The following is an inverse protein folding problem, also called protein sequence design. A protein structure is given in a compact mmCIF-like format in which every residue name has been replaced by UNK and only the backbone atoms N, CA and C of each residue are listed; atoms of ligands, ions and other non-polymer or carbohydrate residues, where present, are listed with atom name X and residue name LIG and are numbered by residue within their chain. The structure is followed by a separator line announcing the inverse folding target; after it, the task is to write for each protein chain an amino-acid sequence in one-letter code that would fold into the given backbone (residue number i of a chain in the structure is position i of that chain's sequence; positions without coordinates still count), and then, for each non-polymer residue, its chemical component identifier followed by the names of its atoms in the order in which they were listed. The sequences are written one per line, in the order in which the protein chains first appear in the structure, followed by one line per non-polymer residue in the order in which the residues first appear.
data_IF_969547908603
#
_entry.id   IF_969547908603
#
_cell.length_a   1.000
_cell.length_b   1.000
_cell.length_c   1.000
_cell.angle_alpha   90.00
_cell.angle_beta   90.00
_cell.angle_gamma   90.00
#
_symmetry.space_group_name_H-M   'P 1'
#
loop_
_entity.id
_entity.type
_entity.pdbx_description
1 polymer ?
#
# COMPACT_ATOMS: atom_id res chain seq x y z
N UNK A 1 18.17 1.50 -16.58
CA UNK A 1 17.79 1.31 -15.06
C UNK A 1 19.05 1.02 -14.60
N UNK A 2 19.89 1.82 -13.53
CA UNK A 2 20.79 1.29 -12.72
C UNK A 2 20.56 0.28 -11.47
N UNK A 3 20.53 -1.25 -11.34
CA UNK A 3 20.07 -1.44 -10.01
C UNK A 3 20.77 -0.66 -9.09
N UNK A 4 20.44 -0.09 -8.30
CA UNK A 4 21.75 0.54 -7.48
C UNK A 4 21.86 -1.22 -6.02
N UNK A 5 22.88 -1.11 -5.99
CA UNK A 5 23.48 -2.14 -5.51
C UNK A 5 23.33 -1.88 -3.96
N UNK A 6 22.44 -2.58 -3.13
CA UNK A 6 22.00 -2.51 -1.64
C UNK A 6 23.61 -2.67 -0.94
N UNK A 7 24.03 -1.85 -0.04
CA UNK A 7 25.47 -2.65 0.94
C UNK A 7 24.35 -4.04 1.43
N UNK A 8 25.39 -4.52 2.02
CA UNK A 8 25.33 -5.71 2.34
C UNK A 8 25.10 -5.84 3.83
N UNK A 9 23.30 -4.98 4.44
CA UNK A 9 23.45 -4.94 5.80
C UNK A 9 21.99 -5.56 6.06
N UNK A 10 21.83 -6.29 7.07
CA UNK A 10 20.91 -7.30 7.30
C UNK A 10 19.69 -6.70 6.99
N UNK A 11 18.70 -7.27 6.25
CA UNK A 11 17.63 -6.68 6.08
C UNK A 11 17.03 -6.86 6.96
N UNK A 12 15.95 -6.00 7.68
CA UNK A 12 15.42 -5.39 8.47
C UNK A 12 14.23 -7.03 8.46
N UNK A 13 13.96 -7.31 9.99
CA UNK A 13 12.57 -8.38 9.77
C UNK A 13 11.04 -8.03 8.93
N UNK A 14 10.75 -9.26 8.33
CA UNK A 14 9.93 -9.26 7.44
C UNK A 14 10.48 -9.38 5.83
N UNK A 15 11.61 -9.02 5.53
CA UNK A 15 12.34 -9.23 3.96
C UNK A 15 12.09 -10.73 3.74
N UNK A 16 11.66 -10.45 2.24
CA UNK A 16 11.52 -11.37 1.42
C UNK A 16 13.29 -12.59 1.15
N UNK A 17 14.02 -13.03 1.54
CA UNK A 17 14.95 -13.94 1.66
C UNK A 17 14.86 -14.94 0.81
N UNK A 18 14.80 -15.07 -0.70
CA UNK A 18 15.00 -16.18 -1.45
C UNK A 18 15.23 -17.74 -0.79
N UNK A 19 16.52 -17.26 -0.32
CA UNK A 19 17.08 -18.57 0.78
C UNK A 19 16.43 -19.34 1.62
N UNK A 20 15.97 -17.80 2.42
CA UNK A 20 15.08 -18.73 3.16
C UNK A 20 13.89 -19.18 3.19
N UNK A 21 13.11 -18.12 2.04
CA UNK A 21 11.45 -18.40 1.43
C UNK A 21 12.43 -19.98 0.80
N UNK A 22 13.11 -20.60 -0.10
CA UNK A 22 13.76 -21.95 -0.30
C UNK A 22 13.32 -22.77 0.40
N UNK A 23 14.41 -22.54 1.99
CA UNK A 23 14.34 -23.59 2.78
C UNK A 23 12.94 -23.33 3.65
N UNK A 24 12.34 -22.51 3.76
CA UNK A 24 10.87 -22.59 4.43
C UNK A 24 9.98 -23.69 3.24
N UNK A 25 9.94 -23.44 2.21
CA UNK A 25 9.25 -24.17 1.19
C UNK A 25 9.91 -25.62 0.96
N UNK A 26 11.06 -26.14 1.29
CA UNK A 26 11.45 -27.36 1.37
C UNK A 26 10.92 -27.70 2.59
N UNK A 27 11.35 -27.28 3.46
CA UNK A 27 10.80 -27.69 5.00
C UNK A 27 9.27 -28.08 4.42
N UNK A 28 8.51 -27.13 3.82
CA UNK A 28 7.39 -27.54 4.24
C UNK A 28 6.72 -28.34 2.96
N UNK A 29 7.58 -28.57 1.98
CA UNK A 29 7.24 -29.79 0.90
C UNK A 29 7.64 -30.92 2.08
N UNK A 30 8.99 -30.93 2.81
CA UNK A 30 9.15 -32.27 3.35
C UNK A 30 8.31 -32.52 4.42
N UNK A 31 7.61 -31.55 5.20
CA UNK A 31 7.09 -31.76 6.81
C UNK A 31 5.22 -32.15 5.44
N UNK A 32 5.00 -31.95 4.65
CA UNK A 32 3.80 -32.27 4.41
C UNK A 32 3.81 -33.70 3.51
N UNK A 33 5.34 -33.84 2.82
CA UNK A 33 5.29 -35.84 2.50
C UNK A 33 5.36 -36.77 3.79
N UNK A 34 6.24 -36.38 4.82
CA UNK A 34 5.99 -36.85 6.27
C UNK A 34 4.53 -36.85 6.59
N UNK A 35 3.68 -36.12 6.58
CA UNK A 35 2.55 -36.23 7.20
C UNK A 35 1.73 -37.18 6.20
N UNK A 36 1.75 -36.95 5.33
CA UNK A 36 1.63 -38.15 4.11
C UNK A 36 1.59 -39.34 4.70
N UNK A 37 3.06 -39.71 4.88
CA UNK A 37 3.60 -41.03 4.83
C UNK A 37 2.85 -41.77 6.58
N UNK A 38 2.61 -40.80 7.82
CA UNK A 38 2.22 -40.93 9.14
C UNK A 38 0.70 -41.37 8.86
N UNK A 39 0.49 -40.14 7.99
CA UNK A 39 -1.16 -40.79 7.57
C UNK A 39 -1.77 -42.31 6.83
N UNK A 40 -1.00 -42.61 6.08
CA UNK A 40 -0.99 -43.84 5.51
C UNK A 40 -0.69 -44.87 6.35
N UNK A 41 0.56 -44.62 7.06
CA UNK A 41 0.77 -45.87 8.33
C UNK A 41 -0.33 -45.89 9.41
N UNK A 42 -0.76 -44.51 9.67
CA UNK A 42 -1.84 -44.21 10.81
C UNK A 42 -3.44 -45.08 10.22
N UNK A 43 -3.49 -44.70 8.65
CA UNK A 43 -4.65 -45.71 8.18
C UNK A 43 -4.62 -47.33 8.31
N UNK A 44 -3.15 -47.44 7.97
CA UNK A 44 -3.19 -49.22 7.90
C UNK A 44 -3.51 -49.38 9.21
N UNK A 45 -2.91 -49.11 10.53
CA UNK A 45 -2.86 -49.22 11.64
C UNK A 45 -4.09 -49.34 12.13
N UNK A 46 -5.19 -48.26 12.41
CA UNK A 46 -6.32 -47.66 12.93
C UNK A 46 -7.70 -48.67 11.75
N UNK A 47 -7.23 -49.26 10.82
CA UNK A 47 -8.14 -49.79 9.85
C UNK A 47 -9.12 -48.93 9.61
N UNK A 48 -8.76 -47.71 9.10
CA UNK A 48 -9.91 -46.33 8.97
C UNK A 48 -9.48 -45.21 8.57
N UNK A 49 -9.71 -45.40 6.88
CA UNK A 49 -8.72 -43.75 5.97
C UNK A 49 -9.44 -43.01 7.10
N UNK A 50 -10.96 -43.06 7.10
CA UNK A 50 -11.33 -41.63 7.70
C UNK A 50 -11.03 -40.91 8.78
N UNK A 51 -10.08 -41.63 9.50
CA UNK A 51 -9.50 -41.20 11.08
C UNK A 51 -8.41 -40.37 10.42
N UNK A 52 -7.41 -41.10 9.57
CA UNK A 52 -5.90 -40.86 8.80
C UNK A 52 -6.33 -39.31 8.47
N UNK A 53 -7.11 -39.22 7.42
CA UNK A 53 -7.82 -37.64 7.07
C UNK A 53 -8.43 -36.54 7.89
N UNK A 54 -8.57 -37.15 8.84
CA UNK A 54 -9.07 -35.63 9.93
C UNK A 54 -8.15 -35.24 10.78
N UNK A 55 -6.67 -36.38 11.02
CA UNK A 55 -5.56 -35.57 11.20
C UNK A 55 -4.54 -34.92 9.89
N UNK A 56 -4.77 -35.49 9.17
CA UNK A 56 -3.54 -34.92 7.77
C UNK A 56 -4.36 -33.65 7.77
N UNK A 57 -5.64 -33.43 7.31
CA UNK A 57 -6.07 -32.01 6.47
C UNK A 57 -5.89 -30.57 7.67
N UNK A 58 -6.05 -31.06 8.72
CA UNK A 58 -5.84 -29.75 9.54
C UNK A 58 -4.45 -29.25 9.73
N UNK A 59 -3.07 -30.76 9.57
CA UNK A 59 -1.73 -30.40 9.34
C UNK A 59 -1.05 -29.83 8.18
N UNK A 60 -1.91 -30.27 6.99
CA UNK A 60 -1.32 -29.96 5.67
C UNK A 60 -2.51 -28.24 5.80
N UNK A 61 -3.26 -28.02 6.36
CA UNK A 61 -3.81 -26.31 6.52
C UNK A 61 -3.39 -25.39 7.10
N UNK A 62 -2.66 -26.06 8.56
CA UNK A 62 -1.45 -25.26 9.25
C UNK A 62 -0.65 -25.02 8.74
N UNK A 63 0.06 -25.73 7.63
CA UNK A 63 1.10 -25.64 6.63
C UNK A 63 1.03 -24.90 5.45
N UNK A 64 0.11 -25.08 5.19
CA UNK A 64 -0.71 -23.73 4.22
C UNK A 64 -0.37 -22.67 4.48
N UNK A 65 -1.24 -22.59 5.43
CA UNK A 65 -0.98 -20.72 6.27
C UNK A 65 0.29 -20.25 6.60
N UNK A 66 1.14 -21.14 6.86
CA UNK A 66 2.75 -21.04 7.02
C UNK A 66 3.08 -20.79 5.74
N UNK A 67 3.39 -21.27 4.60
CA UNK A 67 3.44 -21.01 3.22
C UNK A 67 2.81 -19.54 3.35
N UNK A 68 1.58 -19.51 3.01
CA UNK A 68 0.85 -18.08 2.58
C UNK A 68 1.24 -17.03 3.91
N UNK A 69 1.87 -17.32 4.80
CA UNK A 69 2.18 -16.14 6.04
C UNK A 69 3.67 -16.18 5.22
N UNK A 70 5.01 -16.59 5.01
CA UNK A 70 5.86 -16.48 4.56
C UNK A 70 5.80 -15.74 3.00
N UNK A 71 4.38 -15.17 2.49
CA UNK A 71 4.05 -14.70 1.43
C UNK A 71 3.69 -12.69 2.08
N UNK A 72 3.47 -13.06 3.43
CA UNK A 72 3.37 -11.61 4.04
C UNK A 72 4.30 -10.14 4.54
N UNK A 73 5.58 -10.99 4.18
CA UNK A 73 7.00 -9.99 3.98
C UNK A 73 6.49 -8.68 3.55
N UNK A 74 6.15 -8.69 2.22
CA UNK A 74 6.11 -7.54 1.68
C UNK A 74 4.78 -6.91 2.48
N UNK A 75 3.39 -7.22 3.06
CA UNK A 75 2.57 -6.54 3.81
C UNK A 75 3.15 -5.97 5.20
N UNK A 76 4.24 -6.87 5.90
CA UNK A 76 5.35 -6.16 7.05
C UNK A 76 5.70 -4.81 6.30
N UNK A 77 6.52 -5.20 5.29
CA UNK A 77 7.52 -4.36 5.13
C UNK A 77 6.67 -2.98 4.35
N UNK A 78 5.24 -2.84 3.84
CA UNK A 78 4.45 -1.73 3.87
C UNK A 78 3.85 -1.21 4.84
N UNK A 79 3.40 -2.16 5.94
CA UNK A 79 3.31 -1.53 7.93
C UNK A 79 4.32 -1.00 8.18
N UNK A 80 5.49 -1.44 8.33
CA UNK A 80 6.58 -0.87 8.76
C UNK A 80 6.72 0.64 8.04
N UNK A 81 6.90 0.74 6.94
CA UNK A 81 6.97 1.87 6.04
C UNK A 81 5.96 3.07 6.69
N UNK A 82 4.32 2.37 6.20
CA UNK A 82 3.25 3.30 6.99
C UNK A 82 3.59 3.82 7.99
N UNK A 83 4.48 3.43 8.96
CA UNK A 83 4.80 3.37 10.41
C UNK A 83 5.76 4.82 10.62
N UNK A 84 6.86 4.51 9.99
CA UNK A 84 8.60 4.98 9.99
C UNK A 84 8.49 6.08 8.24
N UNK A 85 7.84 5.51 7.48
CA UNK A 85 7.76 6.60 6.37
C UNK A 85 9.65 6.94 5.80
N UNK A 86 10.20 5.96 5.53
CA UNK A 86 11.27 5.33 5.38
C UNK A 86 11.26 4.86 4.03
N UNK A 87 11.26 6.18 3.22
CA UNK A 87 10.91 5.32 1.59
C UNK A 87 12.04 4.57 0.90
N UNK A 88 13.42 5.04 1.43
CA UNK A 88 14.54 4.52 0.65
C UNK A 88 14.67 2.84 1.13
N UNK A 89 14.58 2.92 2.00
CA UNK A 89 14.62 1.25 2.41
C UNK A 89 13.60 0.60 2.06
N UNK A 90 12.14 1.29 2.11
CA UNK A 90 11.36 0.79 1.64
C UNK A 90 10.96 0.53 0.10
N UNK A 91 12.08 1.10 -0.71
CA UNK A 91 12.18 1.17 -2.32
C UNK A 91 13.27 0.20 -2.56
N UNK A 92 13.88 -0.37 -1.39
CA UNK A 92 15.28 -1.27 -2.24
C UNK A 92 14.59 -2.07 -2.04
N UNK A 93 13.42 -2.75 -0.56
CA UNK A 93 12.42 -3.82 -0.71
C UNK A 93 11.14 -4.38 -1.80
N UNK A 94 11.29 -3.17 -2.60
CA UNK A 94 10.07 -2.58 -3.57
C UNK A 94 10.65 -3.37 -4.71
N UNK A 95 11.97 -2.75 -5.04
CA UNK A 95 12.72 -3.47 -5.95
C UNK A 95 12.85 -4.65 -5.73
N UNK A 96 13.68 -5.53 -4.57
CA UNK A 96 14.34 -6.73 -4.21
C UNK A 96 12.52 -7.49 -4.92
N UNK A 97 11.62 -7.45 -4.22
CA UNK A 97 9.88 -7.99 -4.53
C UNK A 97 10.07 -7.60 -5.96
N UNK A 98 9.75 -7.05 -6.11
CA UNK A 98 9.62 -7.06 -7.73
C UNK A 98 10.39 -7.55 -8.77
N UNK A 99 11.60 -7.88 -8.56
CA UNK A 99 12.60 -8.69 -9.47
C UNK A 99 12.38 -10.01 -9.31
N UNK A 100 12.37 -10.69 -7.91
CA UNK A 100 12.05 -11.99 -7.65
C UNK A 100 10.72 -12.82 -7.57
N UNK A 101 9.73 -11.71 -7.34
CA UNK A 101 8.25 -12.01 -7.82
C UNK A 101 8.07 -12.96 -9.19
N UNK A 102 8.11 -14.12 -9.15
CA UNK A 102 8.22 -14.86 -10.44
C UNK A 102 6.64 -14.88 -10.97
N UNK A 103 5.65 -14.79 -10.20
CA UNK A 103 4.07 -14.90 -10.54
C UNK A 103 3.98 -13.16 -11.08
N UNK A 104 3.10 -13.00 -12.63
CA UNK A 104 3.14 -12.03 -13.12
C UNK A 104 1.65 -10.97 -12.59
N UNK A 105 0.64 -11.74 -11.93
CA UNK A 105 0.00 -10.94 -11.03
C UNK A 105 0.33 -10.09 -9.87
N UNK A 106 1.29 -11.22 -8.95
CA UNK A 106 1.76 -10.30 -7.56
C UNK A 106 2.70 -9.22 -8.27
N UNK A 107 3.45 -9.44 -9.19
CA UNK A 107 4.41 -8.55 -9.57
C UNK A 107 3.36 -7.34 -10.28
N UNK A 108 2.39 -7.43 -10.72
CA UNK A 108 1.45 -6.19 -11.34
C UNK A 108 0.93 -5.54 -9.98
N UNK A 109 -0.05 -6.24 -9.18
CA UNK A 109 -0.21 -6.19 -7.99
C UNK A 109 0.86 -4.87 -7.18
N UNK A 110 1.87 -5.42 -6.94
CA UNK A 110 3.43 -4.65 -6.63
C UNK A 110 3.88 -3.53 -7.28
N UNK A 111 4.02 -3.26 -8.57
CA UNK A 111 3.58 -2.34 -9.46
C UNK A 111 2.76 -0.92 -8.92
N UNK A 112 1.47 -1.61 -9.03
CA UNK A 112 0.13 -0.84 -8.46
C UNK A 112 0.49 -0.03 -7.44
N UNK A 113 1.03 -0.71 -6.31
CA UNK A 113 0.94 0.07 -5.32
C UNK A 113 2.18 0.56 -5.17
N UNK A 114 3.33 0.13 -5.54
CA UNK A 114 4.50 1.21 -5.54
C UNK A 114 4.36 2.45 -6.35
N UNK A 115 3.80 2.37 -7.73
CA UNK A 115 3.35 3.50 -8.53
C UNK A 115 2.33 4.58 -7.96
N UNK A 116 1.25 4.20 -6.73
CA UNK A 116 0.72 4.98 -6.07
C UNK A 116 1.58 5.84 -5.00
N UNK A 117 2.45 5.37 -4.87
CA UNK A 117 3.41 5.74 -3.01
C UNK A 117 3.67 6.47 -3.70
N UNK A 118 4.90 6.51 -5.11
CA UNK A 118 5.75 7.51 -5.63
C UNK A 118 5.17 8.96 -6.04
N UNK A 119 4.07 8.53 -5.72
CA UNK A 119 3.13 10.05 -6.67
C UNK A 119 3.40 10.74 -5.27
N UNK A 120 3.80 10.56 -4.63
CA UNK A 120 4.20 11.60 -3.57
C UNK A 120 5.66 11.54 -3.33
N UNK A 121 6.44 11.22 -3.68
CA UNK A 121 8.18 10.98 -3.73
C UNK A 121 8.51 11.41 -5.23
N UNK A 122 8.20 10.77 -6.24
CA UNK A 122 8.86 10.91 -7.76
C UNK A 122 7.34 11.08 -8.49
N UNK A 123 6.94 11.73 -8.73
CA UNK A 123 5.64 11.71 -9.73
C UNK A 123 5.97 11.36 -11.29
N UNK A 124 6.87 12.13 -11.82
CA UNK A 124 7.37 11.39 -13.60
C UNK A 124 7.79 9.96 -13.28
N UNK A 125 8.45 9.62 -11.89
CA UNK A 125 8.58 7.84 -12.17
C UNK A 125 7.22 7.18 -11.88
N UNK A 126 6.56 7.56 -10.96
CA UNK A 126 5.16 6.70 -11.02
C UNK A 126 4.18 7.14 -12.15
N UNK A 127 4.14 7.76 -12.97
CA UNK A 127 3.53 7.81 -14.72
C UNK A 127 4.36 6.59 -15.20
N UNK A 128 5.03 6.73 -15.06
CA UNK A 128 5.86 5.70 -16.06
C UNK A 128 5.98 4.57 -15.45
N UNK A 129 5.73 4.60 -13.92
CA UNK A 129 5.37 2.77 -13.71
C UNK A 129 3.87 2.43 -13.83
N UNK A 130 3.27 3.87 -13.45
CA UNK A 130 2.03 3.30 -14.12
C UNK A 130 1.58 2.95 -15.17
N UNK A 131 1.83 3.36 -16.36
CA UNK A 131 1.46 3.30 -17.53
C UNK A 131 1.98 1.87 -17.95
N UNK A 132 2.62 1.12 -16.99
CA UNK A 132 2.56 -0.70 -17.30
C UNK A 132 2.16 -2.04 -16.20
N UNK A 133 1.00 -1.10 -15.56
CA UNK A 133 0.21 -1.42 -14.66
C UNK A 133 -1.39 -2.29 -15.73
N UNK A 134 -1.10 -3.51 -15.33
CA UNK A 134 -2.19 -4.06 -16.36
C UNK A 134 -3.82 -4.00 -14.78
N UNK A 135 -4.49 -3.90 -15.86
CA UNK A 135 -5.88 -4.21 -14.89
C UNK A 135 -6.06 -5.45 -14.46
N UNK A 136 -5.84 -5.56 -13.18
CA UNK A 136 -6.33 -7.06 -12.65
C UNK A 136 -7.52 -7.42 -12.22
N UNK A 137 -8.03 -8.90 -12.62
CA UNK A 137 -8.80 -9.15 -12.51
C UNK A 137 -9.72 -9.68 -10.96
N UNK A 138 -8.89 -9.40 -10.49
CA UNK A 138 -8.79 -9.62 -8.49
C UNK A 138 -8.32 -8.20 -7.94
N UNK A 139 -9.43 -7.74 -7.08
CA UNK A 139 -9.47 -6.24 -6.54
C UNK A 139 -9.06 -5.02 -7.24
N UNK A 140 -9.90 -5.37 -8.03
CA UNK A 140 -10.62 -4.35 -9.26
C UNK A 140 -10.47 -2.70 -8.65
N UNK A 141 -11.25 -2.84 -7.58
CA UNK A 141 -11.66 -1.78 -6.30
C UNK A 141 -10.57 -1.19 -6.41
N UNK A 142 -8.99 -1.47 -5.73
CA UNK A 142 -8.05 -0.96 -5.56
C UNK A 142 -7.50 -0.38 -7.09
N UNK A 143 -7.47 -1.05 -7.99
CA UNK A 143 -7.11 -0.42 -8.93
C UNK A 143 -7.71 0.89 -9.87
N UNK A 144 -9.28 0.58 -9.76
CA UNK A 144 -9.81 1.64 -9.92
C UNK A 144 -9.54 3.37 -8.94
N UNK A 145 -9.23 2.78 -7.75
CA UNK A 145 -9.32 3.93 -6.50
C UNK A 145 -7.70 4.55 -7.11
N UNK A 146 -6.82 3.84 -7.69
CA UNK A 146 -5.78 4.41 -7.75
C UNK A 146 -5.43 4.96 -9.28
N UNK A 147 -6.49 4.21 -10.16
CA UNK A 147 -6.72 5.13 -11.38
C UNK A 147 -6.55 6.40 -11.15
N UNK A 148 -7.97 6.65 -10.22
CA UNK A 148 -8.80 7.99 -10.16
C UNK A 148 -7.44 8.74 -9.60
N UNK A 149 -6.46 8.65 -8.18
CA UNK A 149 -5.62 8.97 -7.91
C UNK A 149 -4.49 9.83 -8.95
N UNK A 150 -4.25 8.92 -10.26
CA UNK A 150 -3.10 8.99 -11.08
C UNK A 150 -3.86 10.12 -11.96
N UNK A 151 -5.35 10.28 -12.65
CA UNK A 151 -6.00 10.94 -13.29
C UNK A 151 -6.40 12.32 -12.10
N UNK A 152 -6.22 12.35 -10.77
CA UNK A 152 -6.43 14.00 -9.54
C UNK A 152 -4.88 14.52 -10.33
N UNK A 153 -3.65 13.78 -10.20
CA UNK A 153 -2.33 13.62 -10.41
C UNK A 153 -1.86 14.22 -11.72
N UNK A 154 -2.68 14.06 -12.44
CA UNK A 154 -2.75 14.51 -14.22
C UNK A 154 -3.51 15.92 -14.39
N UNK A 155 -3.88 15.69 -13.37
CA UNK A 155 -4.83 17.91 -12.98
C UNK A 155 -6.35 17.24 -14.30
N UNK A 156 -6.77 16.05 -14.58
CA UNK A 156 -7.86 15.98 -15.40
C UNK A 156 -9.25 15.79 -14.70
N UNK A 157 -9.18 16.83 -13.97
CA UNK A 157 -10.25 16.89 -12.89
C UNK A 157 -11.89 16.26 -13.53
N UNK A 158 -11.97 16.49 -14.79
CA UNK A 158 -13.43 16.51 -14.95
C UNK A 158 -13.70 14.69 -15.03
N UNK A 159 -12.63 14.29 -16.03
CA UNK A 159 -12.55 12.88 -15.52
C UNK A 159 -12.07 12.11 -15.03
N UNK A 160 -11.88 12.76 -13.71
CA UNK A 160 -11.62 12.03 -12.37
C UNK A 160 -12.78 12.37 -11.58
N UNK A 161 -13.98 12.88 -11.75
CA UNK A 161 -14.74 13.70 -11.28
C UNK A 161 -16.19 12.54 -12.07
N UNK A 162 -16.08 11.95 -13.23
CA UNK A 162 -16.59 10.92 -13.88
C UNK A 162 -16.11 9.50 -12.92
N UNK A 163 -15.13 8.93 -13.18
CA UNK A 163 -14.60 7.93 -12.90
C UNK A 163 -15.51 7.90 -11.54
N UNK A 164 -14.99 8.81 -10.51
CA UNK A 164 -15.15 8.96 -9.13
C UNK A 164 -16.95 8.22 -9.20
N UNK A 165 -17.69 9.26 -9.98
CA UNK A 165 -19.02 8.69 -9.57
C UNK A 165 -19.32 7.25 -10.32
N UNK A 166 -18.64 6.73 -11.02
CA UNK A 166 -18.84 5.35 -11.80
C UNK A 166 -18.17 4.53 -10.23
N UNK A 167 -17.02 5.06 -9.91
CA UNK A 167 -16.78 4.15 -8.67
C UNK A 167 -17.39 4.26 -7.42
N UNK A 168 -18.41 5.25 -6.86
CA UNK A 168 -19.12 4.84 -6.19
C UNK A 168 -20.31 4.51 -6.38
N UNK A 169 -20.60 4.53 -7.45
CA UNK A 169 -22.25 3.51 -8.11
C UNK A 169 -21.79 1.64 -7.66
N UNK A 170 -20.39 1.62 -8.46
CA UNK A 170 -19.69 0.33 -8.13
C UNK A 170 -19.54 -0.07 -7.27
N UNK A 171 -18.87 0.85 -6.07
CA UNK A 171 -18.13 0.08 -4.49
C UNK A 171 -19.14 0.87 -3.38
N UNK A 172 -20.36 0.53 -3.70
CA UNK A 172 -21.52 1.27 -2.79
C UNK A 172 -21.46 1.15 -1.21
N UNK A 173 -20.76 -0.76 -1.08
CA UNK A 173 -20.87 -1.15 0.19
C UNK A 173 -19.93 -0.43 1.11
N UNK A 174 -20.70 -0.34 2.86
CA UNK A 174 -19.79 0.46 3.43
C UNK A 174 -18.32 0.16 3.66
N UNK A 175 -17.33 -1.15 3.21
CA UNK A 175 -16.16 -1.13 3.68
C UNK A 175 -15.40 -0.27 2.39
N UNK A 176 -15.63 0.93 1.62
CA UNK A 176 -15.34 0.77 0.81
C UNK A 176 -15.62 2.58 0.83
N UNK A 177 -16.63 2.92 1.66
CA UNK A 177 -16.74 4.24 1.98
C UNK A 177 -15.35 5.16 2.07
N UNK A 178 -14.83 4.62 3.29
CA UNK A 178 -13.58 5.26 3.42
C UNK A 178 -12.42 6.24 2.47
N UNK A 179 -12.19 5.29 1.28
CA UNK A 179 -11.91 5.59 -0.10
C UNK A 179 -12.40 6.14 -1.00
N UNK A 180 -13.62 6.23 -0.76
CA UNK A 180 -14.22 7.05 -1.70
C UNK A 180 -14.27 8.44 -1.38
N UNK A 181 -14.68 8.50 0.31
CA UNK A 181 -14.36 10.13 0.89
C UNK A 181 -12.92 10.51 0.24
N UNK A 182 -12.20 9.70 1.33
CA UNK A 182 -10.49 10.23 0.60
C UNK A 182 -10.44 11.16 -0.89
N UNK A 183 -11.67 10.10 -1.76
CA UNK A 183 -11.07 10.34 -3.36
C UNK A 183 -12.03 11.95 -3.36
N UNK A 184 -12.72 11.92 -2.75
CA UNK A 184 -13.92 12.94 -3.10
C UNK A 184 -13.07 14.53 -2.25
N UNK A 185 -12.51 14.52 -1.24
CA UNK A 185 -12.32 15.20 -0.38
C UNK A 185 -10.86 16.12 -1.48
N UNK A 186 -10.08 14.55 -2.07
CA UNK A 186 -8.76 15.48 -2.48
C UNK A 186 -9.31 15.96 -3.60
N UNK A 187 -10.06 15.53 -4.86
CA UNK A 187 -10.81 15.91 -5.79
C UNK A 187 -10.96 17.52 -5.49
N UNK A 188 -11.81 17.57 -4.63
CA UNK A 188 -12.58 19.01 -4.47
C UNK A 188 -11.76 20.00 -4.02
N UNK A 189 -10.89 19.46 -3.13
CA UNK A 189 -9.57 20.04 -2.36
C UNK A 189 -9.04 21.15 -3.83
N UNK A 190 -8.53 20.01 -5.02
CA UNK A 190 -7.34 20.42 -5.81
C UNK A 190 -8.02 21.05 -7.20
N UNK A 191 -9.50 21.06 -7.15
CA UNK A 191 -10.52 21.38 -8.36
C UNK A 191 -11.33 22.50 -7.86
N UNK A 192 -11.66 22.74 -7.10
CA UNK A 192 -12.86 23.55 -6.67
C UNK A 192 -11.82 24.62 -5.66
N UNK A 193 -12.58 26.58 -5.39
CA UNK A 193 -12.62 26.80 -4.68
C UNK A 193 -13.46 26.53 -3.70
N UNK A 194 -14.30 25.73 -3.58
CA UNK A 194 -15.58 25.94 -2.55
C UNK A 194 -15.23 25.58 -1.15
N UNK A 195 -16.01 25.97 -0.04
CA UNK A 195 -15.68 25.60 0.96
C UNK A 195 -16.08 24.82 1.74
N UNK A 196 -15.52 24.09 1.97
CA UNK A 196 -15.89 22.30 2.80
C UNK A 196 -15.87 23.07 4.22
N UNK A 197 -17.31 22.45 4.45
CA UNK A 197 -17.47 22.39 5.89
C UNK A 197 -17.01 21.14 6.68
N UNK A 198 -16.04 21.34 7.66
CA UNK A 198 -15.61 20.38 8.32
C UNK A 198 -14.36 19.64 8.15
N UNK A 199 -13.83 19.99 7.14
CA UNK A 199 -12.61 19.16 6.13
C UNK A 199 -11.84 18.62 7.28
N UNK A 200 -11.41 19.17 8.31
CA UNK A 200 -10.66 18.69 9.53
C UNK A 200 -11.32 17.30 10.29
N UNK A 201 -12.93 17.48 10.83
CA UNK A 201 -13.25 16.03 10.75
C UNK A 201 -13.18 15.16 10.23
N UNK A 202 -13.37 15.46 8.86
CA UNK A 202 -13.72 14.44 7.69
C UNK A 202 -12.46 13.78 7.40
N UNK A 203 -11.65 14.57 7.31
CA UNK A 203 -10.06 13.71 6.77
C UNK A 203 -9.45 13.54 8.00
N UNK A 204 -9.42 14.05 9.19
CA UNK A 204 -8.49 13.19 10.41
C UNK A 204 -8.84 12.61 11.19
N UNK A 205 -10.87 12.11 10.72
CA UNK A 205 -11.09 11.10 12.11
C UNK A 205 -10.18 9.71 11.78
N UNK A 206 -9.60 9.11 10.86
CA UNK A 206 -9.24 8.10 10.62
C UNK A 206 -7.80 7.54 10.20
N UNK A 207 -6.95 8.07 10.94
CA UNK A 207 -5.22 8.38 10.90
C UNK A 207 -4.64 6.55 12.05
N UNK A 208 -4.44 6.00 11.32
CA UNK A 208 -3.99 4.50 12.00
C UNK A 208 -2.14 4.82 11.83
N UNK A 209 -1.85 5.61 10.69
CA UNK A 209 -0.09 4.98 11.08
C UNK A 209 0.21 6.55 10.17
N UNK A 210 1.64 7.29 10.44
CA UNK A 210 2.17 8.30 10.29
C UNK A 210 2.19 8.74 8.69
N UNK A 211 2.54 7.64 7.79
CA UNK A 211 2.11 8.45 6.18
C UNK A 211 0.78 8.88 6.10
N UNK A 212 -0.46 8.00 6.48
CA UNK A 212 -1.80 8.42 6.19
C UNK A 212 -1.97 9.98 7.04
N UNK A 213 -1.29 10.36 8.37
CA UNK A 213 -1.58 10.85 8.89
C UNK A 213 -0.61 12.46 8.26
N UNK A 214 0.36 12.13 7.39
CA UNK A 214 1.15 13.22 6.83
C UNK A 214 0.44 13.80 5.72
N UNK A 215 -0.12 12.85 5.21
CA UNK A 215 -0.56 13.01 3.68
C UNK A 215 -2.05 13.80 3.63
N UNK A 216 -2.72 13.48 4.95
CA UNK A 216 -3.82 14.20 4.79
C UNK A 216 -3.67 15.70 5.57
N UNK A 217 -2.79 15.65 6.62
CA UNK A 217 -2.26 17.20 7.06
C UNK A 217 -1.94 18.07 5.87
N UNK A 218 -1.30 17.27 4.78
CA UNK A 218 -1.00 18.26 3.31
C UNK A 218 -1.90 18.50 3.01
N UNK A 219 -3.06 17.69 2.87
CA UNK A 219 -4.31 18.04 2.15
C UNK A 219 -4.91 19.38 2.76
N UNK A 220 -5.22 19.29 4.23
CA UNK A 220 -5.56 20.71 4.97
C UNK A 220 -4.88 21.76 4.75
N UNK A 221 -3.47 21.23 4.96
CA UNK A 221 -2.73 22.55 4.39
C UNK A 221 -3.09 23.32 2.90
N UNK A 222 -3.24 22.52 1.84
CA UNK A 222 -3.15 22.59 0.50
C UNK A 222 -4.60 23.43 0.36
N UNK A 223 -5.87 22.85 1.32
CA UNK A 223 -7.12 23.82 1.38
C UNK A 223 -7.33 24.65 1.95
N UNK A 224 -6.42 24.94 2.88
CA UNK A 224 -6.53 26.24 3.70
C UNK A 224 -5.54 27.27 2.82
N UNK A 225 -4.43 27.16 2.31
CA UNK A 225 -3.24 27.35 1.29
C UNK A 225 -4.26 28.55 0.05
N UNK A 226 -4.91 27.54 -0.89
CA UNK A 226 -5.79 27.61 -1.97
C UNK A 226 -6.68 28.75 -1.90
N UNK A 227 -7.06 28.80 -0.66
CA UNK A 227 -8.34 29.62 -0.19
C UNK A 227 -8.26 30.69 0.56
N UNK A 228 -6.57 31.00 0.23
CA UNK A 228 -6.32 32.36 1.02
C UNK A 228 -6.30 32.33 2.78
N UNK A 229 -6.58 31.00 3.38
CA UNK A 229 -6.33 30.92 5.09
C UNK A 229 -5.04 30.75 5.66
N UNK A 230 -4.18 31.94 5.17
CA UNK A 230 -2.41 31.37 5.46
C UNK A 230 -2.44 31.00 7.00
N UNK A 231 -2.52 31.74 7.50
CA UNK A 231 -2.22 31.17 9.24
C UNK A 231 -2.88 29.62 9.47
N UNK A 232 -4.20 29.43 8.92
CA UNK A 232 -4.36 28.20 9.42
C UNK A 232 -3.25 26.52 8.49
N UNK A 233 -3.16 27.32 6.63
CA UNK A 233 -2.34 26.68 6.04
C UNK A 233 -1.09 26.22 6.71
N UNK A 234 -0.26 27.89 7.44
CA UNK A 234 0.99 27.56 8.20
C UNK A 234 1.05 26.27 9.44
N UNK A 235 -0.07 26.90 10.15
CA UNK A 235 -0.66 25.90 11.29
C UNK A 235 -0.01 24.44 10.79
N UNK A 236 -0.25 23.91 9.59
CA UNK A 236 -0.54 22.70 9.31
C UNK A 236 0.28 22.35 8.83
N UNK A 237 1.28 23.18 8.00
CA UNK A 237 3.02 23.35 7.73
C UNK A 237 3.66 22.66 8.98
N UNK A 238 3.14 23.92 9.99
CA UNK A 238 4.41 23.40 11.39
C UNK A 238 4.12 22.04 11.75
N UNK A 239 2.51 21.64 11.79
CA UNK A 239 2.35 20.15 12.17
C UNK A 239 2.97 18.97 11.34
N UNK A 240 3.26 19.25 10.08
CA UNK A 240 4.09 18.58 9.61
C UNK A 240 5.51 18.41 9.53
N UNK A 241 5.71 19.86 9.65
CA UNK A 241 7.44 19.51 10.09
C UNK A 241 7.65 18.85 11.31
N UNK A 242 7.06 18.98 12.74
CA UNK A 242 7.25 18.29 13.83
C UNK A 242 6.98 17.19 13.97
N UNK A 243 6.86 16.06 12.47
CA UNK A 243 6.64 14.85 12.53
C UNK A 243 7.99 14.31 11.77
N UNK A 244 8.62 15.19 11.61
CA UNK A 244 9.98 14.78 11.19
C UNK A 244 10.24 13.95 10.06
N UNK A 245 9.05 14.12 9.29
CA UNK A 245 8.97 12.50 8.41
C UNK A 245 9.01 13.39 6.80
N UNK A 246 10.18 12.55 5.90
CA UNK A 246 10.31 13.47 4.60
C UNK A 246 9.30 12.80 3.45
N UNK A 247 8.95 13.37 3.29
CA UNK A 247 8.41 13.37 1.79
C UNK A 247 8.23 14.09 0.89
N UNK A 248 9.17 13.63 0.02
CA UNK A 248 9.89 14.58 -0.93
C UNK A 248 8.14 15.92 -1.56
N UNK A 249 7.25 15.61 -2.26
CA UNK A 249 6.34 16.49 -2.56
C UNK A 249 5.86 16.97 -1.59
N UNK A 250 5.49 16.31 -0.06
CA UNK A 250 4.79 17.45 0.52
C UNK A 250 5.91 18.34 1.21
N UNK A 251 7.52 17.77 2.20
CA UNK A 251 8.22 18.61 1.60
C UNK A 251 8.46 19.69 0.89
N UNK A 252 8.38 20.09 0.13
CA UNK A 252 8.41 21.54 -1.38
C UNK A 252 6.96 22.44 -0.60
N UNK A 253 5.67 21.54 -0.73
CA UNK A 253 4.52 22.30 -0.32
C UNK A 253 4.44 22.88 0.96
N UNK A 254 5.03 22.12 1.52
CA UNK A 254 5.26 23.31 3.50
C UNK A 254 6.42 24.16 3.16
N UNK A 255 7.32 23.74 2.22
CA UNK A 255 8.48 25.37 1.87
C UNK A 255 7.54 26.06 1.89
N UNK A 256 6.90 26.22 0.32
CA UNK A 256 6.22 27.18 -0.19
C UNK A 256 5.38 27.58 0.49
N UNK A 257 4.35 26.85 1.40
CA UNK A 257 3.55 27.77 2.66
C UNK A 257 4.28 28.67 3.15
N UNK A 258 5.45 28.00 3.90
CA UNK A 258 6.18 28.48 5.33
C UNK A 258 6.64 29.95 4.62
N UNK A 259 7.10 30.13 3.43
CA UNK A 259 7.75 31.01 2.57
C UNK A 259 7.02 32.53 2.66
N UNK A 260 5.55 31.90 2.53
CA UNK A 260 4.10 33.08 2.35
C UNK A 260 4.34 33.92 3.58
N UNK A 261 4.69 33.03 4.92
CA UNK A 261 4.33 33.76 6.18
C UNK A 261 5.41 34.97 6.28
N UNK A 262 6.45 34.62 5.49
CA UNK A 262 7.80 35.51 5.78
C UNK A 262 7.86 36.84 4.83
#
# INVERSE_FOLDING_TARGET
MKVIKGEKGKLPYGTYDKKENRKKLLFTISTAFIAVIISLKLGELLNNVNISLLIVCPIEFLLLLFVVGGMNGLNVSMNIFFQDCNFKNFEVKMQYYMKNNLHSASRNELLMQYSNLLLNYDPERAFLMWNNVKRPIVNEFIYDFYEIQFIIASKEYDKAKELLNAYKLKYSKKQYQASTILLEYKLKILSTNDIIDDIESKLIYNKKNLYNKVVVLSYCMLYYDSRGFLDKAVHYANLIKNLNVHITLIDKQVEEVLKKEM
#
